data_IF_400586617236
#
_entry.id   IF_400586617236
#
_cell.length_a   1.000
_cell.length_b   1.000
_cell.length_c   1.000
_cell.angle_alpha   90.00
_cell.angle_beta   90.00
_cell.angle_gamma   90.00
#
_symmetry.space_group_name_H-M   'P 1'
#
loop_
_entity.id
_entity.type
_entity.pdbx_description
1 polymer ?
#
# COMPACT_ATOMS: atom_id res chain seq x y z
N UNK A 1 4.94 17.27 -3.26
CA UNK A 1 5.94 17.84 -3.65
C UNK A 1 5.94 16.65 -4.73
N UNK A 2 6.83 17.05 -5.75
CA UNK A 2 7.54 16.12 -6.95
C UNK A 2 8.77 16.44 -7.26
N UNK A 3 9.79 15.73 -7.35
CA UNK A 3 11.46 16.11 -7.80
C UNK A 3 11.73 16.20 -9.33
N UNK A 4 12.43 17.07 -9.30
CA UNK A 4 13.03 17.52 -10.55
C UNK A 4 14.21 17.11 -11.06
N UNK A 5 15.25 17.15 -9.95
CA UNK A 5 16.62 16.72 -9.51
C UNK A 5 17.03 15.21 -10.16
N UNK A 6 16.98 15.26 -11.22
CA UNK A 6 17.86 14.05 -12.09
C UNK A 6 19.02 13.92 -11.97
N UNK A 7 19.94 15.26 -11.40
CA UNK A 7 21.62 15.20 -11.31
C UNK A 7 21.62 15.60 -9.86
N UNK A 8 21.73 14.50 -9.15
CA UNK A 8 22.73 14.72 -7.40
C UNK A 8 23.47 13.36 -7.00
N UNK A 9 23.33 13.70 -5.73
CA UNK A 9 24.32 12.68 -5.30
C UNK A 9 24.14 11.08 -5.26
N UNK A 10 22.87 10.81 -6.05
CA UNK A 10 22.53 9.03 -6.05
C UNK A 10 22.83 9.01 -7.74
N UNK A 11 23.70 9.92 -8.60
CA UNK A 11 23.36 9.94 -10.05
C UNK A 11 22.51 9.37 -10.86
N UNK A 12 21.19 9.80 -10.69
CA UNK A 12 20.08 9.66 -11.31
C UNK A 12 19.16 8.17 -10.89
N UNK A 13 19.87 7.67 -10.64
CA UNK A 13 19.55 6.22 -10.57
C UNK A 13 18.03 5.69 -9.68
N UNK A 14 17.98 6.08 -8.62
CA UNK A 14 16.58 6.34 -7.82
C UNK A 14 15.64 7.49 -8.01
N UNK A 15 15.95 8.02 -8.79
CA UNK A 15 15.41 9.10 -9.73
C UNK A 15 14.51 8.69 -11.10
N UNK A 16 15.32 8.35 -12.25
CA UNK A 16 14.95 6.72 -12.99
C UNK A 16 13.73 6.21 -12.44
N UNK A 17 14.73 4.99 -11.30
CA UNK A 17 13.84 3.91 -11.22
C UNK A 17 12.06 3.99 -10.05
N UNK A 18 11.99 5.26 -9.68
CA UNK A 18 11.38 5.95 -8.86
C UNK A 18 10.74 6.78 -8.58
N UNK A 19 11.74 8.11 -8.13
CA UNK A 19 11.16 9.58 -8.43
C UNK A 19 10.53 9.95 -9.47
N UNK A 20 10.79 9.98 -10.20
CA UNK A 20 10.36 10.39 -11.44
C UNK A 20 8.97 9.69 -11.89
N UNK A 21 8.50 8.98 -11.45
CA UNK A 21 7.21 8.05 -11.85
C UNK A 21 5.64 8.83 -10.56
N UNK A 22 6.08 9.66 -9.92
CA UNK A 22 5.52 10.21 -8.76
C UNK A 22 4.28 11.39 -8.89
N UNK A 23 3.28 10.83 -9.38
CA UNK A 23 2.38 11.85 -9.81
C UNK A 23 1.78 13.44 -9.08
N UNK A 24 2.13 14.48 -9.69
CA UNK A 24 1.78 15.66 -9.09
C UNK A 24 0.37 15.60 -8.78
N UNK A 25 -0.07 15.83 -8.00
CA UNK A 25 -1.93 15.99 -8.35
C UNK A 25 -2.03 17.71 -8.78
N UNK A 26 -2.73 17.56 -9.58
CA UNK A 26 -3.07 19.01 -10.58
C UNK A 26 -4.59 19.76 -9.94
N UNK A 27 -5.58 18.81 -9.16
CA UNK A 27 -6.10 19.01 -9.12
C UNK A 27 -6.15 19.87 -7.79
N UNK A 28 -7.08 21.27 -7.63
CA UNK A 28 -7.13 22.06 -6.15
C UNK A 28 -8.25 21.35 -5.33
N UNK A 29 -7.67 20.87 -4.09
CA UNK A 29 -8.34 20.38 -2.96
C UNK A 29 -8.33 21.31 -1.48
N UNK A 30 -9.60 21.88 -1.66
CA UNK A 30 -9.92 22.33 -0.07
C UNK A 30 -9.83 21.53 0.81
N UNK A 31 -9.13 21.26 1.64
CA UNK A 31 -8.31 20.46 2.99
C UNK A 31 -9.53 21.47 3.87
N UNK A 32 -9.50 22.65 3.91
CA UNK A 32 -10.53 23.35 5.00
C UNK A 32 -11.89 23.12 5.48
N UNK A 33 -11.96 23.35 3.89
CA UNK A 33 -13.83 23.36 3.74
C UNK A 33 -13.81 21.45 3.86
N UNK A 34 -12.80 20.62 3.45
CA UNK A 34 -13.63 19.17 3.26
C UNK A 34 -12.94 18.45 4.85
N UNK A 35 -12.32 18.73 5.65
CA UNK A 35 -11.72 18.51 6.62
C UNK A 35 -12.62 17.48 7.18
N UNK A 36 -13.75 17.45 7.67
CA UNK A 36 -14.30 16.22 9.02
C UNK A 36 -14.67 15.53 7.47
N UNK A 37 -14.43 15.40 6.29
CA UNK A 37 -14.87 14.15 5.18
C UNK A 37 -13.70 13.71 4.88
N UNK A 38 -12.61 14.44 4.51
CA UNK A 38 -11.38 14.05 4.09
C UNK A 38 -10.03 13.40 5.36
N UNK A 39 -10.31 13.86 6.34
CA UNK A 39 -8.99 13.78 7.33
C UNK A 39 -9.77 13.28 8.48
N UNK A 40 -11.08 12.67 9.20
CA UNK A 40 -11.38 12.47 9.91
C UNK A 40 -10.95 11.11 10.12
N UNK A 41 -10.63 10.31 9.94
CA UNK A 41 -9.74 9.04 9.87
C UNK A 41 -8.13 9.11 10.17
N UNK A 42 -7.89 10.57 9.64
CA UNK A 42 -6.48 10.58 10.45
C UNK A 42 -6.16 11.57 11.44
N UNK A 43 -7.18 11.92 12.20
CA UNK A 43 -6.71 12.96 13.24
C UNK A 43 -6.61 12.02 14.79
N UNK A 44 -6.04 11.07 14.73
CA UNK A 44 -5.32 10.23 15.56
C UNK A 44 -5.25 8.98 14.98
N UNK A 45 -4.29 8.12 15.98
CA UNK A 45 -3.79 6.35 15.50
C UNK A 45 -5.19 6.04 16.17
N UNK A 46 -5.96 6.04 17.00
CA UNK A 46 -7.06 5.05 16.92
C UNK A 46 -8.22 4.92 15.58
N UNK A 47 -8.61 6.35 15.12
CA UNK A 47 -9.42 6.30 14.40
C UNK A 47 -9.15 6.11 13.01
N UNK A 48 -7.41 5.87 12.89
CA UNK A 48 -6.81 5.55 11.26
C UNK A 48 -6.71 3.79 11.67
N UNK A 49 -6.37 3.49 12.56
CA UNK A 49 -6.41 1.94 12.83
C UNK A 49 -7.72 1.54 12.60
N UNK A 50 -8.81 1.66 13.44
CA UNK A 50 -10.37 1.53 12.93
C UNK A 50 -10.26 1.58 11.37
N UNK A 51 -9.94 2.44 10.93
CA UNK A 51 -10.39 2.89 9.73
C UNK A 51 -9.80 1.98 8.63
N UNK A 52 -8.55 1.52 8.63
CA UNK A 52 -7.92 0.28 7.79
C UNK A 52 -8.16 -0.92 8.38
N UNK A 53 -8.40 -1.12 9.60
CA UNK A 53 -9.25 -2.67 9.76
C UNK A 53 -10.34 -2.69 8.76
N UNK A 54 -11.49 -1.50 9.34
CA UNK A 54 -12.56 -1.56 8.55
C UNK A 54 -12.58 -2.17 6.73
N UNK A 55 -11.31 -1.11 6.08
CA UNK A 55 -11.49 -1.15 4.89
C UNK A 55 -10.75 -2.47 4.30
N UNK A 56 -9.46 -2.77 5.38
CA UNK A 56 -9.23 -4.60 4.64
C UNK A 56 -10.46 -5.49 5.25
N UNK A 57 -10.99 -5.57 6.14
CA UNK A 57 -12.08 -6.51 6.42
C UNK A 57 -13.35 -6.61 5.46
N UNK A 58 -13.40 -5.53 4.42
CA UNK A 58 -14.20 -5.11 3.19
C UNK A 58 -13.78 -5.77 1.73
N UNK A 59 -12.35 -5.78 2.22
CA UNK A 59 -11.41 -6.42 0.80
C UNK A 59 -11.11 -7.56 0.82
N UNK A 60 -11.44 -7.97 -0.44
CA UNK A 60 -10.98 -9.56 -0.99
C UNK A 60 -9.30 -9.81 -0.39
N UNK A 61 -9.16 -11.22 0.07
CA UNK A 61 -8.27 -11.90 0.11
C UNK A 61 -7.59 -12.71 -0.59
N UNK A 62 -6.81 -12.23 -0.86
CA UNK A 62 -6.10 -12.74 -2.57
C UNK A 62 -4.59 -12.86 -2.22
N UNK A 63 -3.95 -14.02 -3.54
CA UNK A 63 -2.39 -14.22 -3.31
C UNK A 63 -2.00 -13.84 -4.51
N UNK A 64 -0.38 -13.36 -4.81
CA UNK A 64 -0.44 -13.35 -5.99
C UNK A 64 -0.40 -13.91 -7.13
N UNK A 65 -0.71 -15.20 -6.69
CA UNK A 65 -0.99 -16.70 -7.85
C UNK A 65 -2.40 -16.20 -8.40
N UNK A 66 -3.45 -15.34 -7.63
CA UNK A 66 -5.09 -15.75 -7.77
C UNK A 66 -5.31 -14.09 -8.43
N UNK A 67 -3.88 -12.90 -8.00
CA UNK A 67 -4.49 -11.81 -8.31
C UNK A 67 -5.10 -11.46 -9.74
N UNK A 68 -4.14 -11.99 -10.36
CA UNK A 68 -4.56 -11.12 -11.86
C UNK A 68 -5.84 -11.71 -12.88
N UNK A 69 -6.58 -13.31 -11.92
CA UNK A 69 -8.39 -13.31 -12.07
C UNK A 69 -8.80 -12.56 -11.54
N UNK A 70 -8.71 -12.31 -10.47
CA UNK A 70 -9.33 -11.46 -9.68
C UNK A 70 -9.49 -9.86 -10.45
N UNK A 71 -8.13 -9.31 -10.09
CA UNK A 71 -7.78 -8.12 -10.72
C UNK A 71 -9.34 -8.14 -12.50
N UNK A 72 -9.23 -8.80 -13.03
CA UNK A 72 -9.84 -9.03 -14.37
C UNK A 72 -11.41 -9.06 -14.20
N UNK A 73 -11.95 -9.83 -12.99
CA UNK A 73 -12.65 -10.46 -12.84
C UNK A 73 -13.76 -9.49 -11.76
N UNK A 74 -13.57 -8.27 -11.01
CA UNK A 74 -13.56 -7.54 -9.80
C UNK A 74 -13.49 -6.20 -10.10
N UNK A 75 -13.74 -5.03 -11.07
CA UNK A 75 -13.51 -4.18 -11.43
C UNK A 75 -13.81 -3.11 -9.84
N UNK A 76 -12.98 -2.28 -9.53
CA UNK A 76 -13.08 -1.58 -7.91
C UNK A 76 -13.47 -2.47 -6.71
N UNK A 77 -13.32 -3.22 -6.71
CA UNK A 77 -13.36 -4.23 -5.66
C UNK A 77 -11.41 -3.66 -5.25
N UNK A 78 -11.30 -3.44 -4.11
CA UNK A 78 -10.57 -3.56 -2.84
C UNK A 78 -9.94 -4.97 -2.72
N UNK A 79 -8.22 -5.34 -2.65
CA UNK A 79 -7.98 -6.68 -2.05
C UNK A 79 -6.93 -6.67 -1.15
N UNK A 80 -6.89 -7.58 -0.59
CA UNK A 80 -5.89 -7.61 0.55
C UNK A 80 -4.69 -8.93 0.37
N UNK A 81 -3.42 -8.76 0.68
CA UNK A 81 -2.61 -9.68 0.67
C UNK A 81 -1.72 -9.82 1.88
N UNK A 82 -1.35 -11.25 2.05
CA UNK A 82 -1.05 -11.10 3.21
C UNK A 82 0.72 -11.51 2.53
N UNK A 83 1.88 -10.96 3.10
CA UNK A 83 2.92 -11.36 2.55
C UNK A 83 3.64 -11.73 3.84
N UNK A 84 5.10 -12.83 3.35
CA UNK A 84 5.99 -12.92 5.08
C UNK A 84 7.15 -11.93 4.31
N UNK A 85 7.53 -11.35 5.29
CA UNK A 85 9.06 -10.30 4.68
C UNK A 85 10.14 -10.79 4.17
N UNK A 86 10.62 -12.16 4.58
CA UNK A 86 11.67 -12.46 3.13
C UNK A 86 10.91 -12.37 1.61
N UNK A 87 10.02 -12.20 1.45
CA UNK A 87 9.19 -12.62 0.26
C UNK A 87 8.89 -10.87 -0.17
N UNK A 88 8.85 -10.08 0.51
CA UNK A 88 8.95 -8.62 -0.07
C UNK A 88 9.53 -7.77 -1.32
N UNK A 89 10.33 -8.19 -1.28
CA UNK A 89 11.12 -7.82 -2.63
C UNK A 89 10.69 -8.73 -3.74
N UNK A 90 9.64 -9.50 -4.32
CA UNK A 90 9.39 -9.86 -5.14
C UNK A 90 7.75 -9.15 -5.56
N UNK A 91 7.52 -8.76 -4.00
CA UNK A 91 6.05 -7.92 -3.93
C UNK A 91 6.54 -6.58 -4.65
N UNK A 92 7.92 -5.63 -4.17
CA UNK A 92 8.28 -5.00 -4.34
C UNK A 92 8.37 -4.83 -6.18
N UNK A 93 9.10 -5.64 -6.50
CA UNK A 93 9.10 -6.30 -8.08
C UNK A 93 7.83 -6.15 -8.84
N UNK A 94 6.64 -6.91 -8.34
CA UNK A 94 5.26 -7.26 -8.60
C UNK A 94 4.76 -5.72 -8.97
N UNK A 95 4.59 -4.97 -7.95
CA UNK A 95 3.74 -3.97 -7.70
C UNK A 95 4.64 -3.07 -8.48
N UNK A 96 6.12 -2.60 -8.01
CA UNK A 96 6.75 -1.36 -8.91
C UNK A 96 7.03 -0.84 -7.28
N UNK A 97 6.58 -1.45 -6.44
CA UNK A 97 7.09 -0.57 -4.99
C UNK A 97 8.40 -0.23 -4.55
N UNK A 98 9.22 0.27 -4.33
CA UNK A 98 10.23 0.76 -3.17
C UNK A 98 10.54 -0.47 -2.98
N UNK A 99 11.83 -1.26 -2.86
CA UNK A 99 12.35 -2.15 -2.27
C UNK A 99 13.38 -2.30 -0.91
N UNK A 100 13.91 -0.53 -0.83
CA UNK A 100 14.46 -0.56 0.56
C UNK A 100 13.32 0.08 1.77
N UNK A 101 14.02 -0.01 2.63
CA UNK A 101 13.52 -0.39 4.28
C UNK A 101 14.21 1.16 5.25
N UNK A 102 13.89 1.75 5.98
CA UNK A 102 14.69 2.41 7.25
C UNK A 102 14.08 2.12 8.30
N UNK A 103 15.37 1.57 9.24
CA UNK A 103 14.89 0.96 10.56
C UNK A 103 14.18 -0.14 10.44
N UNK A 104 14.09 -0.58 9.84
CA UNK A 104 13.26 -2.19 9.60
C UNK A 104 12.00 -1.87 8.92
N UNK A 105 12.01 -0.55 8.66
CA UNK A 105 10.42 -0.08 8.11
C UNK A 105 10.17 0.33 6.54
N UNK A 106 9.59 -0.41 5.55
CA UNK A 106 8.97 0.24 3.98
C UNK A 106 8.51 1.09 4.21
N UNK A 107 8.80 1.29 2.78
CA UNK A 107 8.00 3.02 2.63
C UNK A 107 7.28 2.77 2.76
N UNK A 108 5.87 4.08 2.64
CA UNK A 108 4.72 4.20 3.33
C UNK A 108 3.93 3.58 3.80
N UNK A 109 5.29 2.73 4.91
CA UNK A 109 4.03 1.45 5.29
C UNK A 109 3.83 2.07 6.77
N UNK A 110 2.14 1.40 7.15
CA UNK A 110 1.54 2.21 8.43
C UNK A 110 1.41 0.39 9.18
N UNK A 111 2.23 0.39 10.51
CA UNK A 111 2.01 -0.85 11.31
C UNK A 111 1.88 -1.97 10.46
N UNK A 112 3.06 -2.21 9.52
CA UNK A 112 3.46 -3.30 8.33
C UNK A 112 2.46 -3.30 7.20
N UNK A 113 1.53 -2.40 7.12
CA UNK A 113 -0.18 -2.30 6.00
C UNK A 113 0.89 -1.17 5.41
N UNK A 114 1.18 -1.89 3.87
CA UNK A 114 1.14 -0.92 2.84
C UNK A 114 -0.10 -1.01 2.03
N UNK A 115 -0.83 0.71 2.16
CA UNK A 115 -1.53 0.75 1.10
C UNK A 115 -1.47 1.42 -0.25
N UNK A 116 -1.99 1.03 -1.54
CA UNK A 116 -2.04 1.63 -2.66
C UNK A 116 -2.83 1.20 -3.24
N UNK A 117 -2.71 1.60 -4.48
CA UNK A 117 -3.37 1.11 -6.00
C UNK A 117 -2.57 0.27 -6.88
N UNK A 118 -3.26 -0.56 -7.76
CA UNK A 118 -2.42 -1.41 -8.72
C UNK A 118 -3.68 -1.42 -9.59
N UNK A 119 -3.76 -1.00 -11.12
CA UNK A 119 -4.88 -1.58 -12.26
C UNK A 119 -5.88 -0.96 -11.71
N UNK A 120 -5.86 0.35 -10.97
CA UNK A 120 -7.16 0.53 -10.32
C UNK A 120 -8.12 0.23 -8.98
N UNK A 121 -7.30 -1.00 -8.60
CA UNK A 121 -7.68 -1.48 -7.23
C UNK A 121 -6.91 -0.91 -5.85
N UNK A 122 -7.36 -0.67 -5.24
CA UNK A 122 -6.83 -0.80 -3.69
C UNK A 122 -6.11 -1.99 -3.11
N UNK A 123 -5.04 -2.24 -3.37
CA UNK A 123 -4.49 -3.22 -2.57
C UNK A 123 -4.19 -2.93 -1.29
N UNK A 124 -4.11 -3.96 -0.15
CA UNK A 124 -3.45 -3.39 1.52
C UNK A 124 -2.21 -5.13 1.45
N UNK A 125 -1.17 -4.51 1.36
CA UNK A 125 -0.57 -5.84 1.31
C UNK A 125 0.04 -5.66 3.04
N UNK A 126 0.30 -6.36 3.69
CA UNK A 126 0.31 -6.42 5.29
C UNK A 126 0.69 -7.92 5.74
N UNK A 127 1.28 -8.02 6.57
CA UNK A 127 1.87 -8.86 7.25
C UNK A 127 1.01 -9.21 8.68
N UNK A 128 1.32 -9.09 10.03
CA UNK A 128 0.71 -9.73 11.41
C UNK A 128 -0.36 -8.87 11.68
N UNK A 129 -0.37 -7.49 11.37
CA UNK A 129 -1.36 -6.47 11.62
C UNK A 129 -2.16 -6.11 10.33
N UNK A 130 -3.64 -6.24 10.53
CA UNK A 130 -4.19 -6.29 11.91
C UNK A 130 -4.45 -7.81 12.17
N UNK A 131 -4.18 -8.06 13.69
CA UNK A 131 -4.36 -9.19 14.56
C UNK A 131 -5.90 -9.93 14.30
N UNK A 132 -7.03 -9.20 14.30
CA UNK A 132 -8.15 -9.68 13.61
C UNK A 132 -8.54 -10.35 11.97
N UNK A 133 -7.46 -10.08 11.36
CA UNK A 133 -7.54 -10.44 9.90
C UNK A 133 -7.21 -12.31 10.27
N UNK A 134 -7.90 -12.94 9.54
CA UNK A 134 -7.12 -14.50 9.05
C UNK A 134 -5.84 -14.32 7.96
N UNK A 135 -5.08 -15.05 8.58
CA UNK A 135 -3.38 -15.56 8.36
C UNK A 135 -4.14 -16.23 7.38
N UNK A 136 -4.12 -16.02 5.36
CA UNK A 136 -4.14 -16.93 4.71
C UNK A 136 -2.68 -18.41 5.05
N UNK A 137 -1.60 -17.71 5.62
CA UNK A 137 -0.93 -18.59 5.80
C UNK A 137 -0.71 -19.83 7.15
N UNK A 138 -1.61 -19.40 7.68
CA UNK A 138 -1.95 -20.19 9.25
C UNK A 138 -2.73 -21.06 9.30
N UNK A 139 -3.06 -22.00 7.59
CA UNK A 139 -3.87 -22.93 7.76
C UNK A 139 -3.22 -24.42 7.31
N UNK A 140 -1.68 -24.42 7.65
CA UNK A 140 -1.01 -25.30 6.60
C UNK A 140 0.03 -25.83 8.10
N UNK A 141 -0.55 -25.99 8.98
CA UNK A 141 -0.12 -26.71 10.33
C UNK A 141 -1.26 -27.70 10.90
N UNK A 142 -1.06 -28.73 9.91
CA UNK A 142 -1.64 -30.23 10.69
C UNK A 142 -0.76 -31.63 10.05
#
# INVERSE_FOLDING_TARGET
SYTFGEEGQSQGQYFAAHLSRIKLNTERIDFVANAPRLLHHVRNEELFDQWVINQMTTCVQVTLLTLDGELSSNEGKCFRIEYRDSMYHRFAGRFGLMPDEKEGIRRTAYKGVLIFHYKKHRIFLYDNWPSSLPLAFAKNVT
#
